data_IF_646132617964
#
_entry.id   IF_646132617964
#
_cell.length_a   1.000
_cell.length_b   1.000
_cell.length_c   1.000
_cell.angle_alpha   90.00
_cell.angle_beta   90.00
_cell.angle_gamma   90.00
#
_symmetry.space_group_name_H-M   'P 1'
#
loop_
_entity.id
_entity.type
_entity.pdbx_description
1 polymer ?
#
# COMPACT_ATOMS: atom_id res chain seq x y z
N UNK A 1 -37.72 -35.08 22.63
CA UNK A 1 -36.53 -34.10 23.07
C UNK A 1 -35.70 -33.92 21.83
N UNK A 2 -35.94 -34.79 20.76
CA UNK A 2 -34.58 -34.47 19.70
C UNK A 2 -34.59 -33.34 18.59
N UNK A 3 -35.23 -32.23 18.30
CA UNK A 3 -35.26 -31.10 17.48
C UNK A 3 -34.46 -30.00 17.47
N UNK A 4 -34.11 -29.80 19.17
CA UNK A 4 -33.83 -28.45 19.28
C UNK A 4 -31.63 -28.91 18.82
N UNK A 5 -31.18 -30.22 19.44
CA UNK A 5 -29.87 -30.48 19.25
C UNK A 5 -29.41 -30.74 17.81
N UNK A 6 -30.85 -31.06 16.94
CA UNK A 6 -30.33 -31.09 15.46
C UNK A 6 -30.04 -29.25 14.85
N UNK A 7 -30.72 -28.43 15.34
CA UNK A 7 -31.13 -26.82 14.61
C UNK A 7 -29.69 -26.28 15.37
N UNK A 8 -29.22 -26.60 16.49
CA UNK A 8 -28.20 -25.88 17.07
C UNK A 8 -26.66 -26.60 16.67
N UNK A 9 -26.70 -27.91 15.77
CA UNK A 9 -25.83 -28.82 14.84
C UNK A 9 -25.32 -27.98 13.64
N UNK A 10 -26.96 -27.79 13.21
CA UNK A 10 -26.72 -26.98 11.86
C UNK A 10 -26.41 -25.52 11.65
N UNK A 11 -26.99 -24.82 12.80
CA UNK A 11 -26.67 -23.39 12.77
C UNK A 11 -24.64 -23.23 13.35
N UNK A 12 -24.31 -24.46 13.61
CA UNK A 12 -23.36 -24.63 14.26
C UNK A 12 -22.13 -24.84 12.97
N UNK A 13 -22.55 -25.53 12.07
CA UNK A 13 -22.40 -26.20 11.12
C UNK A 13 -22.15 -24.92 9.70
N UNK A 14 -23.02 -24.20 10.04
CA UNK A 14 -23.34 -22.61 9.05
C UNK A 14 -22.47 -21.88 9.49
N UNK A 15 -22.44 -21.58 10.64
CA UNK A 15 -21.31 -20.44 11.48
C UNK A 15 -19.56 -20.92 10.99
N UNK A 16 -19.48 -22.20 10.64
CA UNK A 16 -17.79 -22.79 10.37
C UNK A 16 -17.74 -22.45 9.15
N UNK A 17 -18.50 -22.71 8.40
CA UNK A 17 -18.47 -22.34 6.89
C UNK A 17 -18.69 -20.72 6.62
N UNK A 18 -19.04 -20.22 7.09
CA UNK A 18 -19.40 -18.53 7.02
C UNK A 18 -17.89 -18.03 7.20
N UNK A 19 -17.31 -18.50 8.43
CA UNK A 19 -15.80 -18.35 8.83
C UNK A 19 -15.18 -18.75 8.10
N UNK A 20 -14.94 -20.33 7.49
CA UNK A 20 -13.89 -20.37 6.43
C UNK A 20 -14.44 -19.05 4.97
N UNK A 21 -15.58 -18.42 4.49
CA UNK A 21 -16.22 -18.20 3.71
C UNK A 21 -14.99 -16.45 3.66
N UNK A 22 -14.91 -16.29 5.07
CA UNK A 22 -14.55 -14.78 5.26
C UNK A 22 -13.35 -14.85 5.28
N UNK A 23 -12.53 -15.98 6.14
CA UNK A 23 -11.04 -15.60 5.63
C UNK A 23 -10.34 -16.26 4.18
N UNK A 24 -11.09 -17.09 3.77
CA UNK A 24 -10.59 -16.95 2.29
C UNK A 24 -10.70 -15.99 0.96
N UNK A 25 -11.56 -15.09 1.50
CA UNK A 25 -11.93 -13.39 0.71
C UNK A 25 -11.00 -12.59 1.96
N UNK A 26 -10.72 -12.54 2.64
CA UNK A 26 -9.47 -11.76 3.46
C UNK A 26 -8.10 -12.25 2.64
N UNK A 27 -7.80 -13.42 2.69
CA UNK A 27 -6.82 -13.73 1.95
C UNK A 27 -6.59 -13.29 0.14
N UNK A 28 -7.73 -13.54 -0.31
CA UNK A 28 -7.48 -13.44 -1.72
C UNK A 28 -7.81 -11.51 -1.60
N UNK A 29 -7.81 -10.32 -1.04
CA UNK A 29 -7.96 -9.48 -0.93
C UNK A 29 -6.33 -9.19 -0.72
N UNK A 30 -5.10 -9.68 0.36
CA UNK A 30 -4.44 -9.16 0.22
C UNK A 30 -3.39 -9.68 -0.78
N UNK A 31 -3.68 -10.39 -1.32
CA UNK A 31 -2.95 -10.79 -2.66
C UNK A 31 -2.96 -10.15 -3.94
N UNK A 32 -3.75 -8.98 -3.78
CA UNK A 32 -4.39 -8.13 -4.92
C UNK A 32 -3.62 -6.62 -4.80
N UNK A 33 -2.60 -6.96 -3.73
CA UNK A 33 -1.61 -5.37 -3.84
C UNK A 33 -0.58 -6.14 -4.43
N UNK A 34 -0.91 -5.44 -6.06
CA UNK A 34 0.39 -5.90 -6.64
C UNK A 34 1.98 -5.86 -6.14
N UNK A 35 2.68 -6.61 -5.94
CA UNK A 35 4.10 -6.34 -5.44
C UNK A 35 4.20 -5.11 -5.95
N UNK A 36 4.46 -4.28 -5.22
CA UNK A 36 5.40 -2.81 -5.33
C UNK A 36 6.53 -3.31 -5.84
N UNK A 37 7.12 -2.94 -6.81
CA UNK A 37 8.77 -3.50 -7.22
C UNK A 37 9.74 -3.07 -5.86
N UNK A 38 9.94 -4.25 -5.26
CA UNK A 38 10.90 -3.59 -4.77
C UNK A 38 12.49 -3.28 -5.09
N UNK A 39 12.32 -1.87 -4.47
CA UNK A 39 13.14 -0.88 -5.36
C UNK A 39 14.94 -1.45 -4.76
N UNK A 40 15.22 -2.60 -5.60
CA UNK A 40 16.46 -2.98 -4.77
C UNK A 40 17.54 -2.41 -5.53
N UNK A 41 17.38 -1.11 -6.20
CA UNK A 41 18.47 0.00 -6.77
C UNK A 41 17.04 1.58 -6.45
N UNK A 42 17.83 2.23 -6.40
CA UNK A 42 17.29 3.63 -6.23
C UNK A 42 17.35 3.73 -7.77
N UNK A 43 15.45 3.92 -7.98
CA UNK A 43 15.35 4.35 -9.10
C UNK A 43 15.78 5.90 -9.33
N UNK A 44 15.94 6.55 -10.25
CA UNK A 44 16.46 7.24 -11.21
C UNK A 44 15.33 7.76 -12.26
N UNK A 45 14.71 8.82 -11.71
CA UNK A 45 13.86 9.48 -13.02
C UNK A 45 12.78 9.98 -12.11
N UNK A 46 11.16 10.02 -13.35
CA UNK A 46 10.02 10.38 -13.10
C UNK A 46 8.91 9.30 -12.96
N UNK A 47 8.60 9.33 -11.87
CA UNK A 47 7.87 8.86 -11.50
C UNK A 47 6.03 9.28 -11.05
N UNK A 48 5.36 8.45 -11.42
CA UNK A 48 3.87 8.94 -10.81
C UNK A 48 3.30 8.28 -9.92
N UNK A 49 2.30 9.50 -8.66
CA UNK A 49 1.91 8.44 -7.53
C UNK A 49 0.41 7.85 -7.73
N UNK A 50 0.39 6.28 -7.59
CA UNK A 50 -1.05 5.57 -8.26
C UNK A 50 -1.74 5.47 -6.75
N UNK A 51 -1.43 6.21 -5.80
CA UNK A 51 -2.22 6.13 -4.30
C UNK A 51 -2.11 7.71 -4.19
N UNK A 52 -2.59 7.99 -2.51
CA UNK A 52 -1.91 8.95 -1.94
C UNK A 52 -0.40 8.58 -1.31
N UNK A 53 0.49 9.68 -1.60
CA UNK A 53 2.16 9.10 -1.15
C UNK A 53 1.88 10.65 -0.15
N UNK A 54 2.25 10.53 1.68
CA UNK A 54 2.64 10.94 1.91
C UNK A 54 4.22 12.03 2.10
N UNK A 55 4.06 12.98 2.18
CA UNK A 55 5.28 13.90 1.66
C UNK A 55 6.70 14.85 3.01
N UNK A 56 7.39 14.43 3.54
CA UNK A 56 7.67 15.36 4.11
C UNK A 56 9.18 15.99 4.13
N UNK A 57 9.93 16.78 4.96
CA UNK A 57 10.91 17.29 4.47
C UNK A 57 11.93 17.30 5.01
N UNK A 58 12.22 15.61 5.80
CA UNK A 58 13.37 15.23 6.63
C UNK A 58 12.61 13.78 6.53
N UNK A 59 13.39 12.85 6.56
CA UNK A 59 13.44 11.06 6.58
C UNK A 59 12.45 11.28 8.70
N UNK A 60 11.63 10.43 8.82
CA UNK A 60 10.63 10.57 10.02
C UNK A 60 10.22 11.62 10.51
N UNK A 61 10.15 12.87 9.86
CA UNK A 61 9.57 13.98 10.33
C UNK A 61 8.32 13.93 10.10
N UNK A 62 7.77 15.36 10.67
CA UNK A 62 6.15 15.34 10.47
C UNK A 62 6.02 15.31 9.28
N UNK A 63 4.71 14.94 8.74
CA UNK A 63 4.04 15.32 7.14
C UNK A 63 3.57 16.27 6.97
N UNK A 64 4.33 16.75 5.92
CA UNK A 64 3.56 18.42 5.54
C UNK A 64 2.86 18.19 4.03
N UNK A 65 2.81 17.30 3.53
CA UNK A 65 1.14 17.08 2.29
C UNK A 65 1.73 15.55 1.78
N UNK A 66 0.43 15.42 1.07
CA UNK A 66 0.90 14.74 0.03
C UNK A 66 0.72 14.15 -1.69
N UNK A 67 1.33 13.93 -2.33
CA UNK A 67 1.04 13.39 -3.41
C UNK A 67 -0.21 12.90 -3.43
N UNK A 68 -0.81 13.48 -4.74
CA UNK A 68 -2.45 12.67 -5.63
C UNK A 68 -2.12 11.59 -6.43
N UNK A 69 -2.84 11.14 -6.68
CA UNK A 69 -3.01 10.34 -7.83
C UNK A 69 -2.81 10.71 -9.36
N UNK A 70 -1.57 10.17 -9.82
CA UNK A 70 -1.74 11.01 -11.10
C UNK A 70 -0.27 12.24 -10.85
N UNK A 71 -0.08 12.13 -9.92
CA UNK A 71 0.59 13.44 -9.94
C UNK A 71 2.24 13.05 -10.31
N UNK A 72 2.46 13.81 -10.78
CA UNK A 72 4.34 13.63 -11.50
C UNK A 72 4.98 13.48 -10.41
N UNK A 73 6.54 13.39 -10.00
CA UNK A 73 7.73 13.94 -9.14
C UNK A 73 8.94 13.00 -9.73
N UNK A 74 10.07 13.64 -9.42
CA UNK A 74 11.43 12.62 -9.70
C UNK A 74 12.13 11.92 -8.42
N UNK A 75 12.30 11.05 -8.94
CA UNK A 75 12.93 10.63 -7.97
C UNK A 75 14.56 11.17 -7.57
N UNK A 76 15.48 11.61 -6.99
CA UNK A 76 16.84 11.43 -7.45
C UNK A 76 17.54 10.65 -7.37
N UNK A 77 17.06 9.38 -6.66
CA UNK A 77 18.02 8.00 -6.19
C UNK A 77 18.42 8.01 -4.60
N UNK A 78 18.54 9.01 -3.90
CA UNK A 78 19.09 9.38 -2.65
C UNK A 78 18.03 8.50 -1.96
N UNK A 79 18.61 7.50 -0.67
CA UNK A 79 17.88 7.21 0.18
C UNK A 79 18.53 7.04 1.36
N UNK A 80 17.37 7.04 2.50
CA UNK A 80 17.85 6.96 3.97
C UNK A 80 17.13 5.73 4.77
N UNK A 81 17.48 5.04 5.14
CA UNK A 81 16.96 3.41 5.72
C UNK A 81 15.50 3.12 4.40
N UNK A 82 14.30 3.59 4.62
CA UNK A 82 12.76 3.21 4.52
C UNK A 82 12.23 4.68 3.73
N UNK A 83 13.28 5.55 3.76
CA UNK A 83 13.02 6.58 2.39
C UNK A 83 13.60 7.36 1.49
N UNK A 84 13.02 7.99 0.44
CA UNK A 84 13.75 7.77 -0.98
C UNK A 84 13.86 9.38 -0.89
N UNK A 85 14.64 10.35 -1.59
CA UNK A 85 13.61 11.83 -1.68
C UNK A 85 13.53 12.00 -3.07
N UNK A 86 12.86 12.97 -3.26
CA UNK A 86 12.03 13.06 -4.54
C UNK A 86 12.18 14.59 -4.78
N UNK A 87 12.04 15.03 -6.11
CA UNK A 87 11.91 16.65 -6.36
C UNK A 87 10.12 16.53 -7.33
N UNK A 88 9.60 17.48 -6.32
CA UNK A 88 7.99 17.64 -7.03
C UNK A 88 7.84 18.61 -8.28
N UNK A 89 6.96 18.81 -8.35
CA UNK A 89 6.61 19.53 -10.15
C UNK A 89 7.54 21.45 -9.61
N UNK A 90 7.32 21.66 -8.26
CA UNK A 90 7.47 23.05 -8.24
C UNK A 90 8.88 23.19 -7.70
N UNK A 91 9.68 22.09 -7.67
CA UNK A 91 11.35 22.22 -7.53
C UNK A 91 11.93 21.48 -6.15
N UNK A 92 10.66 21.28 -5.17
CA UNK A 92 11.09 20.99 -3.75
C UNK A 92 12.00 19.69 -3.78
N UNK A 93 12.56 19.62 -2.54
CA UNK A 93 13.03 18.39 -2.29
C UNK A 93 12.76 18.00 -0.94
N UNK A 94 12.02 16.68 -1.24
CA UNK A 94 10.85 16.06 -0.40
C UNK A 94 11.28 14.89 -0.13
N UNK A 95 10.29 13.89 1.15
CA UNK A 95 10.78 12.71 1.22
C UNK A 95 9.82 12.16 1.28
N UNK A 96 9.71 10.55 0.58
CA UNK A 96 8.64 9.72 0.69
C UNK A 96 8.94 8.31 1.31
N UNK A 97 8.14 7.66 1.73
CA UNK A 97 8.48 6.42 1.96
C UNK A 97 8.55 5.29 0.90
N UNK A 98 9.67 4.44 0.76
CA UNK A 98 9.86 3.27 -0.10
C UNK A 98 9.05 3.02 -0.47
N UNK A 99 7.79 2.04 0.38
CA UNK A 99 6.83 1.49 0.28
C UNK A 99 5.26 2.24 -0.44
N UNK A 100 5.35 3.44 -0.29
CA UNK A 100 4.49 4.28 -0.97
C UNK A 100 4.09 3.97 -2.31
N UNK A 101 2.37 4.52 -2.41
CA UNK A 101 1.67 4.20 -3.57
C UNK A 101 2.26 4.88 -4.80
N UNK A 102 3.18 4.21 -5.92
CA UNK A 102 3.64 4.93 -6.67
C UNK A 102 4.12 4.23 -7.65
N UNK A 103 4.88 4.39 -9.32
CA UNK A 103 5.56 3.74 -10.03
C UNK A 103 6.37 4.76 -11.00
N UNK A 104 7.42 4.05 -11.75
CA UNK A 104 8.00 4.30 -12.67
C UNK A 104 7.30 5.44 -13.77
N UNK A 105 7.04 6.20 -14.17
CA UNK A 105 5.74 7.27 -15.38
C UNK A 105 6.07 6.32 -16.73
N UNK A 106 7.10 5.59 -17.03
CA UNK A 106 7.78 5.02 -18.16
C UNK A 106 7.31 3.70 -18.52
N UNK A 107 6.33 3.20 -17.87
CA UNK A 107 6.06 2.25 -18.26
C UNK A 107 4.37 1.48 -19.06
#
# INVERSE_FOLDING_TARGET
MEGKRFKFLLLFFLFIVFILLAEGVYYWRSTKKSPTPELTQPYLGEMVATGRVEVFLSPGENKVGYFVPGQKFTSTGDQEGSWVQVIDADGYELWIEKNGDYQPASQ
#
